data_IF_759659136384
#
_entry.id   IF_759659136384
#
_cell.length_a   1.000
_cell.length_b   1.000
_cell.length_c   1.000
_cell.angle_alpha   90.00
_cell.angle_beta   90.00
_cell.angle_gamma   90.00
#
_symmetry.space_group_name_H-M   'P 1'
#
loop_
_entity.id
_entity.type
_entity.pdbx_description
1 polymer ?
#
# COMPACT_ATOMS: atom_id res chain seq x y z
N UNK A 1 -10.68 -15.48 -21.43
CA UNK A 1 -10.38 -14.81 -21.98
C UNK A 1 -11.53 -13.64 -21.81
N UNK A 2 -10.99 -12.05 -21.06
CA UNK A 2 -11.74 -11.11 -20.84
C UNK A 2 -10.99 -9.77 -21.24
N UNK A 3 -11.58 -9.05 -22.11
CA UNK A 3 -11.13 -7.52 -22.50
C UNK A 3 -12.12 -6.53 -22.63
N UNK A 4 -11.75 -5.24 -22.46
CA UNK A 4 -12.64 -4.03 -22.45
C UNK A 4 -12.03 -2.56 -22.52
N UNK A 5 -12.56 -2.00 -22.94
CA UNK A 5 -12.27 -0.79 -23.59
C UNK A 5 -13.35 0.15 -23.24
N UNK A 6 -12.89 1.36 -22.38
CA UNK A 6 -13.92 2.35 -22.67
C UNK A 6 -13.41 3.70 -22.60
N UNK A 7 -14.23 4.63 -23.63
CA UNK A 7 -13.64 6.03 -23.09
C UNK A 7 -14.46 7.08 -22.77
N UNK A 8 -14.05 7.78 -22.01
CA UNK A 8 -15.11 8.73 -21.48
C UNK A 8 -15.02 10.34 -21.20
N UNK A 9 -15.35 11.19 -20.70
CA UNK A 9 -15.34 12.62 -20.81
C UNK A 9 -13.78 12.97 -20.07
N UNK A 10 -13.33 14.37 -20.48
CA UNK A 10 -11.69 14.82 -19.87
C UNK A 10 -10.59 13.63 -20.96
N UNK A 11 -11.23 13.30 -22.01
CA UNK A 11 -10.00 12.20 -22.79
C UNK A 11 -9.71 11.28 -21.93
N UNK A 12 -10.80 10.41 -21.40
CA UNK A 12 -10.18 9.47 -20.16
C UNK A 12 -10.26 8.32 -20.92
N UNK A 13 -9.08 7.60 -21.19
CA UNK A 13 -9.51 5.86 -21.58
C UNK A 13 -9.03 5.00 -20.63
N UNK A 14 -9.56 3.81 -20.46
CA UNK A 14 -9.56 2.66 -20.04
C UNK A 14 -9.18 1.03 -20.77
N UNK A 15 -8.11 0.75 -20.36
CA UNK A 15 -8.12 -0.64 -21.32
C UNK A 15 -7.63 -1.46 -20.23
N UNK A 16 -8.56 -2.98 -20.40
CA UNK A 16 -8.02 -3.97 -19.51
C UNK A 16 -8.52 -5.09 -20.18
N UNK A 17 -7.38 -6.43 -20.02
CA UNK A 17 -6.99 -7.69 -20.78
C UNK A 17 -6.95 -8.26 -19.39
N UNK A 18 -7.83 -9.60 -19.12
CA UNK A 18 -7.21 -10.87 -18.37
C UNK A 18 -7.58 -11.90 -19.17
N UNK A 19 -6.15 -12.75 -19.61
CA UNK A 19 -5.99 -13.98 -19.74
C UNK A 19 -5.60 -15.00 -18.80
N UNK A 20 -5.93 -16.23 -19.00
CA UNK A 20 -5.67 -17.48 -18.12
C UNK A 20 -5.80 -18.66 -18.58
N UNK A 21 -5.20 -19.72 -18.23
CA UNK A 21 -5.26 -20.92 -18.77
C UNK A 21 -4.60 -22.22 -17.97
N UNK A 22 -5.61 -22.73 -17.28
CA UNK A 22 -4.76 -24.18 -16.72
C UNK A 22 -5.06 -25.42 -17.78
N UNK A 23 -3.99 -26.21 -18.17
CA UNK A 23 -3.69 -27.40 -18.36
C UNK A 23 -3.92 -28.31 -18.04
N UNK A 24 -4.29 -29.58 -18.55
CA UNK A 24 -4.38 -30.74 -18.21
C UNK A 24 -3.36 -31.33 -17.21
N UNK A 25 -2.59 -30.70 -17.42
CA UNK A 25 -1.00 -31.22 -16.26
C UNK A 25 -0.89 -30.41 -15.25
N UNK A 26 -2.14 -29.27 -15.02
CA UNK A 26 -1.96 -28.52 -14.20
C UNK A 26 -1.08 -27.36 -14.20
N UNK A 27 -0.51 -26.93 -15.11
CA UNK A 27 0.33 -25.94 -15.38
C UNK A 27 -1.04 -24.69 -15.50
N UNK A 28 -0.91 -23.87 -15.11
CA UNK A 28 -1.58 -22.46 -15.14
C UNK A 28 -0.85 -21.62 -15.29
N UNK A 29 -1.06 -20.18 -16.09
CA UNK A 29 -0.85 -19.07 -16.29
C UNK A 29 -1.81 -18.06 -16.14
N UNK A 30 -1.81 -16.91 -15.48
CA UNK A 30 -2.65 -15.78 -15.65
C UNK A 30 -2.25 -14.41 -16.05
N UNK A 31 -2.29 -13.38 -17.15
CA UNK A 31 -2.03 -12.20 -17.35
C UNK A 31 -3.11 -10.97 -17.30
N UNK A 32 -3.00 -10.45 -16.30
CA UNK A 32 -3.71 -9.05 -16.10
C UNK A 32 -3.11 -7.81 -16.81
N UNK A 33 -3.59 -7.17 -17.44
CA UNK A 33 -2.70 -5.93 -18.15
C UNK A 33 -4.30 -5.08 -18.05
N UNK A 34 -3.63 -3.55 -17.38
CA UNK A 34 -4.83 -2.68 -17.39
C UNK A 34 -4.14 -1.14 -17.59
N UNK A 35 -4.53 -0.14 -18.27
CA UNK A 35 -4.03 1.11 -18.03
C UNK A 35 -5.25 1.80 -18.23
N UNK A 36 -5.00 3.10 -17.74
CA UNK A 36 -5.81 4.24 -17.31
C UNK A 36 -5.24 5.47 -17.90
N UNK A 37 -5.88 6.50 -18.73
CA UNK A 37 -5.32 7.84 -18.47
C UNK A 37 -6.64 8.75 -18.53
N UNK A 38 -5.91 10.53 -18.35
CA UNK A 38 -7.32 10.62 -18.37
C UNK A 38 -6.71 12.22 -18.11
N UNK A 39 -6.90 13.14 -19.09
CA UNK A 39 -6.17 14.96 -19.19
C UNK A 39 -6.88 15.45 -17.64
N UNK A 40 -7.86 15.01 -17.17
CA UNK A 40 -9.03 15.70 -16.09
C UNK A 40 -9.22 16.79 -16.14
N UNK A 41 -9.73 17.19 -17.56
CA UNK A 41 -9.59 19.13 -17.69
C UNK A 41 -10.98 19.44 -17.19
N UNK A 42 -11.28 18.99 -16.72
CA UNK A 42 -12.67 19.54 -16.35
C UNK A 42 -13.00 20.82 -15.90
N UNK A 43 -13.97 21.69 -15.55
CA UNK A 43 -13.72 22.80 -15.60
C UNK A 43 -14.34 23.00 -13.24
N UNK A 44 -13.90 24.11 -12.72
CA UNK A 44 -14.15 24.19 -11.29
C UNK A 44 -14.40 25.56 -11.09
N UNK A 45 -15.04 25.87 -9.95
CA UNK A 45 -15.40 26.98 -9.60
C UNK A 45 -14.56 27.64 -8.26
N UNK A 46 -13.41 28.78 -8.58
CA UNK A 46 -12.82 29.03 -7.77
C UNK A 46 -12.39 30.47 -7.82
N UNK A 47 -11.65 31.02 -6.63
CA UNK A 47 -11.51 32.17 -6.90
C UNK A 47 -9.53 32.41 -7.70
N UNK A 48 -9.58 33.18 -8.43
CA UNK A 48 -8.41 32.86 -8.98
C UNK A 48 -7.50 34.38 -8.93
N UNK A 49 -5.74 33.99 -8.70
CA UNK A 49 -5.09 34.52 -8.38
C UNK A 49 -4.89 35.90 -9.76
N UNK A 50 -4.79 36.92 -9.62
CA UNK A 50 -4.71 38.54 -10.12
C UNK A 50 -2.88 38.63 -10.18
N UNK A 51 -2.35 38.47 -11.10
CA UNK A 51 -0.58 38.72 -11.20
C UNK A 51 -0.58 40.47 -11.18
N UNK A 52 -1.63 41.06 -11.58
CA UNK A 52 -1.47 42.22 -11.55
C UNK A 52 -1.07 43.31 -10.12
N UNK A 53 -2.26 42.49 -9.03
CA UNK A 53 -2.25 43.07 -7.97
C UNK A 53 -1.66 42.43 -6.91
N UNK A 54 -1.17 40.68 -7.12
CA UNK A 54 -0.85 39.47 -6.37
C UNK A 54 -1.82 38.86 -5.71
N UNK A 55 -3.64 39.70 -5.65
CA UNK A 55 -4.35 38.98 -4.90
C UNK A 55 -5.06 37.73 -4.93
N UNK A 56 -5.62 37.24 -4.13
CA UNK A 56 -6.48 36.47 -4.32
C UNK A 56 -7.77 37.17 -3.68
N UNK A 57 -9.14 37.68 -4.93
CA UNK A 57 -10.59 38.21 -4.52
C UNK A 57 -11.52 36.65 -3.57
N UNK A 58 -11.71 36.39 -2.58
CA UNK A 58 -12.08 35.06 -2.65
C UNK A 58 -13.85 35.27 -2.93
N UNK A 59 -14.28 36.31 -2.91
CA UNK A 59 -15.52 36.96 -3.50
C UNK A 59 -16.01 37.30 -5.12
N UNK A 60 -14.46 37.03 -5.93
CA UNK A 60 -14.39 37.03 -7.55
C UNK A 60 -14.45 35.28 -7.71
N UNK A 61 -15.89 34.67 -8.06
CA UNK A 61 -15.53 33.26 -8.16
C UNK A 61 -15.36 33.25 -9.59
N UNK A 62 -14.33 32.46 -10.42
CA UNK A 62 -14.31 32.02 -12.13
C UNK A 62 -14.12 30.95 -12.44
N UNK A 63 -15.24 30.67 -12.99
CA UNK A 63 -15.48 29.08 -13.64
C UNK A 63 -14.16 28.71 -14.72
N UNK A 64 -13.40 28.07 -14.40
CA UNK A 64 -12.11 28.03 -15.36
C UNK A 64 -11.53 26.48 -15.32
N UNK A 65 -10.69 26.15 -16.42
CA UNK A 65 -10.47 24.75 -16.58
C UNK A 65 -9.26 24.55 -16.07
N UNK A 66 -9.24 23.08 -16.00
CA UNK A 66 -8.21 22.33 -15.08
C UNK A 66 -7.27 22.07 -16.70
N UNK A 67 -5.73 22.62 -16.01
CA UNK A 67 -5.12 22.27 -17.54
C UNK A 67 -3.59 21.61 -16.92
N UNK A 68 -3.17 20.80 -16.06
CA UNK A 68 -2.08 20.48 -15.31
C UNK A 68 -2.47 19.15 -14.17
N UNK A 69 -3.31 18.48 -14.98
CA UNK A 69 -3.83 17.11 -14.32
C UNK A 69 -3.57 15.87 -14.82
N UNK A 70 -3.15 15.97 -15.45
CA UNK A 70 -3.43 14.34 -16.45
C UNK A 70 -2.26 13.61 -15.63
N UNK A 71 -2.98 12.46 -15.51
CA UNK A 71 -3.26 11.07 -14.95
C UNK A 71 -2.96 9.83 -16.25
N UNK A 72 -1.97 9.39 -15.86
CA UNK A 72 -1.76 7.82 -16.80
C UNK A 72 -0.90 7.05 -15.48
N UNK A 73 -1.61 5.54 -15.62
CA UNK A 73 -1.23 4.59 -14.72
C UNK A 73 -1.59 3.31 -15.72
N UNK A 74 -0.87 2.45 -15.47
CA UNK A 74 -0.48 0.99 -16.01
C UNK A 74 0.52 0.05 -15.51
N UNK A 75 -0.17 -0.89 -15.63
CA UNK A 75 0.42 -2.51 -14.95
C UNK A 75 0.32 -3.48 -15.58
N UNK A 76 0.91 -4.22 -15.66
CA UNK A 76 1.23 -5.79 -16.22
C UNK A 76 1.12 -6.96 -14.70
N UNK A 77 0.37 -7.62 -14.72
CA UNK A 77 0.39 -8.89 -13.41
C UNK A 77 0.30 -10.30 -14.33
N UNK A 78 1.56 -10.76 -14.14
CA UNK A 78 1.81 -12.05 -14.39
C UNK A 78 1.95 -13.34 -13.49
N UNK A 79 1.22 -14.13 -13.71
CA UNK A 79 1.28 -15.51 -12.24
C UNK A 79 1.44 -16.58 -13.15
N UNK A 80 2.29 -17.55 -12.78
CA UNK A 80 2.82 -19.17 -13.23
C UNK A 80 2.80 -19.71 -12.54
N UNK A 81 2.33 -21.26 -12.41
CA UNK A 81 2.70 -22.30 -11.45
C UNK A 81 1.55 -23.25 -11.93
N UNK A 82 1.76 -24.29 -10.49
CA UNK A 82 0.82 -25.52 -10.86
C UNK A 82 -0.40 -25.43 -10.05
N UNK A 83 -1.13 -25.97 -10.12
CA UNK A 83 -2.67 -26.73 -9.14
C UNK A 83 -2.92 -28.07 -9.15
N UNK A 84 -3.47 -28.30 -8.27
CA UNK A 84 -3.59 -30.24 -8.14
C UNK A 84 -2.83 -31.57 -8.39
N UNK A 85 -1.46 -30.46 -7.66
CA UNK A 85 -0.44 -31.78 -7.83
C UNK A 85 -0.33 -32.42 -6.27
N UNK A 86 0.29 -33.23 -5.98
CA UNK A 86 0.11 -34.11 -4.63
C UNK A 86 1.43 -33.45 -3.71
N UNK A 87 1.99 -32.63 -4.35
CA UNK A 87 2.86 -31.60 -3.40
C UNK A 87 2.41 -30.50 -3.55
N UNK A 88 1.14 -29.84 -3.80
CA UNK A 88 0.64 -28.30 -3.68
C UNK A 88 -0.91 -28.24 -4.32
N UNK A 89 -1.61 -28.35 -3.55
CA UNK A 89 -2.90 -28.05 -3.99
C UNK A 89 -2.66 -26.72 -4.96
N UNK A 90 -1.99 -25.73 -5.07
CA UNK A 90 -2.00 -24.48 -5.57
C UNK A 90 -0.47 -24.26 -5.48
N UNK A 91 0.44 -23.53 -6.19
CA UNK A 91 1.33 -22.97 -6.28
C UNK A 91 1.41 -21.82 -7.55
N UNK A 92 1.92 -20.90 -7.09
CA UNK A 92 2.30 -19.49 -7.95
C UNK A 92 2.98 -18.99 -7.82
N UNK A 93 3.57 -18.21 -8.83
CA UNK A 93 4.92 -17.55 -9.11
C UNK A 93 4.00 -16.31 -9.60
N UNK A 94 4.46 -15.07 -8.90
CA UNK A 94 3.58 -14.03 -9.87
C UNK A 94 4.62 -12.91 -9.85
N UNK A 95 4.29 -12.01 -10.89
CA UNK A 95 5.24 -10.97 -10.93
C UNK A 95 4.09 -9.65 -11.31
N UNK A 96 4.33 -8.48 -10.83
CA UNK A 96 3.66 -7.22 -11.11
C UNK A 96 4.43 -6.14 -11.38
N UNK A 97 4.53 -5.46 -12.81
CA UNK A 97 4.74 -4.42 -12.63
C UNK A 97 3.86 -3.03 -12.95
N UNK A 98 4.44 -2.19 -12.37
CA UNK A 98 3.36 -0.65 -12.73
C UNK A 98 4.04 0.76 -12.58
N UNK A 99 3.76 1.02 -13.77
CA UNK A 99 3.94 2.72 -13.91
C UNK A 99 3.33 3.33 -13.61
N UNK A 100 3.02 4.66 -13.29
CA UNK A 100 2.33 6.05 -12.71
C UNK A 100 3.26 7.27 -13.15
N UNK A 101 2.44 8.05 -14.16
CA UNK A 101 2.56 9.68 -14.25
C UNK A 101 1.19 10.24 -13.57
N UNK A 102 1.65 11.41 -12.97
CA UNK A 102 0.86 12.30 -12.69
C UNK A 102 1.44 13.48 -12.63
N UNK A 103 0.47 14.57 -13.24
CA UNK A 103 0.23 16.27 -13.32
C UNK A 103 -0.26 16.50 -11.73
N UNK A 104 0.40 17.41 -11.48
CA UNK A 104 -0.29 18.01 -9.63
C UNK A 104 -0.84 19.61 -10.40
N UNK A 105 -1.96 19.55 -10.24
CA UNK A 105 -2.55 21.03 -10.51
C UNK A 105 -2.69 22.11 -9.41
N UNK A 106 -3.48 20.84 -8.40
CA UNK A 106 -3.46 22.37 -6.53
C UNK A 106 -2.76 21.66 -5.41
N UNK A 107 -3.04 22.15 -4.69
CA UNK A 107 -1.86 21.88 -3.26
C UNK A 107 -3.69 21.00 -2.43
N UNK A 108 -3.59 21.57 -1.18
CA UNK A 108 -4.41 21.15 -0.19
C UNK A 108 -5.77 22.43 -0.39
N UNK A 109 -5.15 23.25 -0.78
CA UNK A 109 -6.00 25.05 -1.18
C UNK A 109 -6.50 24.52 -2.75
N UNK A 110 -7.70 24.54 -3.25
CA UNK A 110 -8.15 25.18 -4.66
C UNK A 110 -7.40 26.14 -5.14
N UNK A 111 -7.83 27.15 -4.54
CA UNK A 111 -6.97 28.26 -5.45
C UNK A 111 -5.42 28.54 -5.25
N UNK A 112 -4.96 27.73 -4.91
CA UNK A 112 -3.37 27.48 -5.13
C UNK A 112 -3.07 26.44 -6.34
N UNK A 113 -2.57 26.76 -7.49
CA UNK A 113 -2.89 26.13 -8.37
C UNK A 113 -1.21 25.82 -9.22
N UNK A 114 -0.80 24.91 -9.46
CA UNK A 114 0.60 24.48 -10.18
C UNK A 114 0.44 24.26 -11.25
N UNK A 115 1.37 24.75 -12.26
CA UNK A 115 1.54 23.88 -13.42
C UNK A 115 2.92 23.48 -14.07
N UNK A 116 4.05 23.23 -13.20
CA UNK A 116 4.51 22.62 -13.65
C UNK A 116 5.10 21.20 -12.55
N UNK A 117 4.77 21.31 -11.25
CA UNK A 117 4.98 20.04 -10.27
C UNK A 117 3.88 18.94 -11.00
N UNK A 118 4.66 17.31 -10.92
CA UNK A 118 4.18 16.24 -11.27
C UNK A 118 4.75 15.16 -10.62
N UNK A 119 4.57 14.29 -10.38
CA UNK A 119 5.01 13.07 -9.77
C UNK A 119 4.98 11.55 -11.13
N UNK A 120 6.22 10.93 -10.53
CA UNK A 120 6.12 9.74 -11.42
C UNK A 120 6.98 8.51 -10.58
N UNK A 121 6.40 7.42 -10.80
CA UNK A 121 7.16 5.67 -10.08
C UNK A 121 6.73 4.94 -11.05
N UNK A 122 7.77 3.30 -10.57
CA UNK A 122 7.59 2.62 -11.32
C UNK A 122 7.07 1.59 -9.75
N UNK A 123 6.26 0.69 -9.77
CA UNK A 123 6.40 -0.51 -8.79
C UNK A 123 6.89 -1.92 -9.55
N UNK A 124 7.73 -2.68 -8.82
CA UNK A 124 8.24 -3.89 -9.17
C UNK A 124 7.67 -5.63 -8.11
N UNK A 125 6.56 -6.08 -8.34
CA UNK A 125 6.64 -6.96 -7.01
C UNK A 125 6.38 -8.34 -7.45
N UNK A 126 7.23 -9.10 -7.31
CA UNK A 126 7.13 -10.99 -7.55
C UNK A 126 6.40 -10.93 -5.97
N UNK A 127 5.80 -12.12 -6.29
CA UNK A 127 5.08 -12.63 -5.29
C UNK A 127 5.02 -14.43 -5.44
N UNK A 128 4.55 -14.67 -4.54
CA UNK A 128 4.52 -16.17 -4.26
C UNK A 128 3.04 -16.81 -3.28
N UNK A 129 2.40 -17.34 -3.83
CA UNK A 129 1.07 -18.52 -3.23
C UNK A 129 1.16 -19.93 -3.10
N UNK A 130 1.59 -20.27 -2.17
CA UNK A 130 1.53 -22.02 -1.59
C UNK A 130 0.40 -21.94 -0.95
N UNK A 131 -0.54 -24.03 -1.30
CA UNK A 131 -1.24 -23.86 -0.31
C UNK A 131 -1.18 -25.47 -0.43
N UNK A 132 -1.27 -26.59 0.20
CA UNK A 132 -1.37 -27.68 0.88
C UNK A 132 -2.44 -28.05 2.12
N UNK A 133 -3.01 -29.06 1.49
CA UNK A 133 -4.27 -29.65 2.21
C UNK A 133 -3.44 -30.60 2.42
N UNK A 134 -3.51 -31.61 3.53
CA UNK A 134 -2.84 -32.65 4.27
C UNK A 134 -1.13 -32.70 3.86
N UNK A 135 -0.63 -31.47 4.10
CA UNK A 135 0.27 -31.48 4.73
C UNK A 135 1.27 -32.58 5.19
N UNK A 136 2.30 -33.39 4.95
CA UNK A 136 3.09 -34.38 5.17
C UNK A 136 2.06 -35.33 6.44
N UNK A 137 1.24 -34.70 7.03
CA UNK A 137 -0.39 -35.70 7.89
C UNK A 137 -1.14 -35.03 7.65
N UNK A 138 -2.66 -36.15 7.56
CA UNK A 138 -3.57 -36.24 7.27
C UNK A 138 -4.26 -34.80 8.30
N UNK A 139 -5.07 -34.05 7.80
CA UNK A 139 -5.68 -32.86 8.31
C UNK A 139 -4.25 -31.40 8.94
N UNK A 140 -3.47 -31.72 8.51
CA UNK A 140 -2.73 -29.96 8.75
C UNK A 140 -2.41 -29.76 6.98
N UNK A 141 -3.33 -28.84 7.22
CA UNK A 141 -3.84 -27.77 5.70
C UNK A 141 -2.60 -26.19 6.29
N UNK A 142 -1.49 -26.06 4.83
CA UNK A 142 -0.64 -25.08 4.87
C UNK A 142 -1.04 -24.03 3.85
N UNK A 143 -1.18 -22.89 4.02
CA UNK A 143 -1.08 -22.03 3.57
C UNK A 143 0.21 -20.84 3.61
N UNK A 144 0.52 -20.26 2.64
CA UNK A 144 1.84 -20.09 2.55
C UNK A 144 1.76 -18.72 1.22
N UNK A 145 1.34 -17.32 1.66
CA UNK A 145 1.58 -16.14 0.99
C UNK A 145 3.49 -15.45 0.95
N UNK A 146 3.89 -15.08 0.16
CA UNK A 146 4.90 -13.93 0.29
C UNK A 146 4.93 -12.92 -0.92
N UNK A 147 5.26 -11.73 -0.70
CA UNK A 147 5.93 -10.33 -1.48
C UNK A 147 6.79 -9.72 -1.35
N UNK A 148 7.71 -9.75 -2.36
CA UNK A 148 8.17 -8.06 -2.21
C UNK A 148 7.62 -6.72 -3.07
N UNK A 149 7.71 -5.73 -2.44
CA UNK A 149 7.62 -4.33 -3.24
C UNK A 149 8.38 -3.44 -2.72
N UNK A 150 9.10 -3.27 -4.37
CA UNK A 150 9.86 -2.19 -4.44
C UNK A 150 9.30 -1.43 -4.93
N UNK A 151 8.72 0.02 -4.18
CA UNK A 151 8.03 1.05 -5.45
C UNK A 151 9.28 2.32 -5.00
N UNK A 152 9.70 2.88 -6.49
CA UNK A 152 9.87 4.44 -6.53
C UNK A 152 9.16 5.05 -6.93
N UNK A 153 9.28 6.74 -6.01
CA UNK A 153 8.66 7.56 -6.13
C UNK A 153 9.02 8.51 -6.62
N UNK A 154 9.16 9.50 -7.43
CA UNK A 154 9.97 11.06 -7.53
C UNK A 154 9.11 11.65 -7.68
N UNK A 155 8.91 12.62 -6.79
CA UNK A 155 8.38 14.43 -6.96
C UNK A 155 9.28 15.32 -7.43
N UNK A 156 8.32 15.98 -7.87
CA UNK A 156 8.89 17.06 -8.93
C UNK A 156 8.54 18.30 -8.65
N UNK A 157 8.98 18.96 -7.92
CA UNK A 157 8.56 20.77 -8.27
C UNK A 157 10.13 21.67 -8.58
N UNK A 158 10.34 21.83 -10.48
CA UNK A 158 11.47 22.58 -10.39
C UNK A 158 10.90 23.74 -11.41
N UNK A 159 9.67 24.21 -11.39
CA UNK A 159 9.30 25.13 -12.27
C UNK A 159 9.77 26.68 -11.87
N UNK A 160 10.46 27.35 -12.72
CA UNK A 160 10.69 28.74 -12.74
C UNK A 160 9.78 29.57 -13.19
N UNK A 161 8.46 29.10 -13.00
CA UNK A 161 7.06 30.23 -13.30
C UNK A 161 6.15 29.47 -11.92
N UNK A 162 5.55 30.26 -11.74
CA UNK A 162 3.92 30.16 -10.99
C UNK A 162 2.75 30.60 -11.91
N UNK A 163 2.09 29.75 -11.71
CA UNK A 163 0.47 29.62 -12.17
C UNK A 163 -0.31 30.16 -12.14
N UNK A 164 -1.62 30.64 -12.47
CA UNK A 164 -2.96 30.70 -12.48
C UNK A 164 -3.72 30.47 -12.43
N UNK A 165 -4.92 30.01 -12.28
CA UNK A 165 -6.17 29.23 -13.02
C UNK A 165 -6.31 29.29 -14.18
N UNK A 166 -5.82 30.85 -14.92
CA UNK A 166 -6.37 31.16 -16.23
C UNK A 166 -5.44 31.10 -17.16
N UNK A 167 -4.22 29.93 -16.61
CA UNK A 167 -3.05 29.25 -16.96
C UNK A 167 -1.76 30.31 -17.79
N UNK A 168 -2.50 31.51 -17.12
CA UNK A 168 -1.38 32.54 -17.00
C UNK A 168 0.09 31.96 -16.34
N UNK A 169 1.37 32.77 -16.66
CA UNK A 169 2.75 32.40 -15.83
C UNK A 169 3.63 34.02 -15.45
N UNK A 170 3.89 33.39 -14.49
CA UNK A 170 4.93 35.06 -13.97
C UNK A 170 6.07 33.86 -13.28
N UNK A 171 7.61 34.81 -14.06
CA UNK A 171 8.54 34.04 -12.92
C UNK A 171 8.83 34.04 -11.44
N UNK A 172 8.98 33.12 -10.77
CA UNK A 172 10.01 33.32 -9.63
C UNK A 172 10.97 33.57 -9.42
N UNK A 173 11.40 34.29 -8.25
CA UNK A 173 12.81 34.49 -7.70
C UNK A 173 13.77 33.83 -7.70
N UNK A 174 12.68 32.31 -6.79
CA UNK A 174 13.58 31.33 -6.71
C UNK A 174 12.78 30.11 -7.62
N UNK A 175 13.33 28.46 -8.22
CA UNK A 175 12.62 27.55 -8.46
C UNK A 175 11.52 27.37 -7.62
N UNK A 176 11.03 25.93 -8.10
CA UNK A 176 9.70 25.52 -7.24
C UNK A 176 8.53 26.39 -6.83
N UNK A 177 7.30 25.85 -7.28
CA UNK A 177 5.95 26.27 -6.92
C UNK A 177 5.13 26.46 -5.58
N UNK A 178 5.54 25.63 -4.91
CA UNK A 178 5.89 24.89 -3.48
C UNK A 178 7.15 24.58 -2.81
N UNK A 179 7.54 24.12 -2.98
CA UNK A 179 9.23 24.17 -2.55
C UNK A 179 10.02 23.41 -3.72
N UNK A 180 11.31 23.88 -3.76
CA UNK A 180 12.21 23.21 -5.08
C UNK A 180 12.76 21.97 -4.72
N UNK A 181 12.11 21.03 -4.98
CA UNK A 181 12.46 19.68 -5.01
C UNK A 181 12.51 18.96 -6.34
N UNK A 182 13.50 17.66 -6.33
CA UNK A 182 13.22 16.45 -6.86
C UNK A 182 13.64 15.49 -6.16
N UNK A 183 12.27 15.43 -5.57
CA UNK A 183 13.38 14.04 -4.62
C UNK A 183 12.44 12.72 -5.07
N UNK A 184 13.22 11.88 -4.97
CA UNK A 184 13.60 10.03 -5.55
C UNK A 184 13.09 9.25 -3.78
N UNK A 185 11.98 8.71 -3.72
CA UNK A 185 12.00 7.90 -2.53
C UNK A 185 11.79 6.44 -3.10
N UNK A 186 12.69 5.33 -2.46
CA UNK A 186 12.67 4.14 -2.75
C UNK A 186 11.87 3.68 -1.54
N UNK A 187 10.81 3.14 -1.68
CA UNK A 187 10.12 2.23 -0.74
C UNK A 187 10.33 0.23 -1.00
N UNK A 188 11.23 -0.22 -0.48
CA UNK A 188 10.85 -1.25 -0.38
C UNK A 188 10.32 -2.15 0.99
N UNK A 189 9.31 -3.10 0.73
CA UNK A 189 8.34 -3.64 1.71
C UNK A 189 8.60 -5.46 1.46
N UNK A 190 8.54 -6.03 2.16
CA UNK A 190 8.61 -7.32 2.24
C UNK A 190 7.46 -8.01 3.08
N UNK A 191 6.23 -8.97 2.76
CA UNK A 191 5.26 -9.22 3.64
C UNK A 191 5.51 -11.16 3.14
N UNK A 192 4.74 -11.42 4.64
CA UNK A 192 4.54 -12.87 4.80
C UNK A 192 3.82 -13.00 5.40
N UNK A 193 2.94 -14.57 4.93
CA UNK A 193 1.60 -14.84 5.86
C UNK A 193 2.30 -16.33 5.72
N UNK A 194 2.37 -17.07 6.95
CA UNK A 194 2.01 -18.39 6.72
C UNK A 194 0.96 -18.76 7.87
N UNK A 195 -0.03 -19.44 6.99
CA UNK A 195 -0.62 -20.27 8.12
C UNK A 195 -0.77 -21.53 7.99
N UNK A 196 -0.81 -22.23 9.44
CA UNK A 196 -1.07 -23.82 9.60
C UNK A 196 -2.40 -24.39 10.32
N UNK A 197 -2.74 -25.08 9.46
CA UNK A 197 -4.46 -25.40 10.48
C UNK A 197 -4.36 -27.07 10.69
N UNK A 198 -3.79 -27.74 11.82
CA UNK A 198 -4.45 -29.12 12.14
C UNK A 198 -5.77 -29.46 13.01
N UNK A 199 -5.81 -30.52 12.38
CA UNK A 199 -7.36 -30.64 12.32
C UNK A 199 -7.12 -32.11 13.27
N UNK A 200 -7.55 -32.15 14.43
CA UNK A 200 -7.12 -33.51 15.08
C UNK A 200 -8.86 -34.01 15.54
N UNK A 201 -9.33 -35.42 14.62
CA UNK A 201 -10.60 -35.77 14.44
C UNK A 201 -11.69 -34.64 13.92
N UNK A 202 -12.81 -34.18 14.31
CA UNK A 202 -13.95 -33.66 13.75
C UNK A 202 -13.83 -32.30 14.90
N UNK A 203 -13.46 -32.54 16.02
CA UNK A 203 -13.74 -31.70 16.98
C UNK A 203 -12.57 -30.55 17.68
N UNK A 204 -11.04 -30.92 17.18
CA UNK A 204 -10.33 -30.08 17.56
C UNK A 204 -9.37 -29.27 16.25
N UNK A 205 -9.07 -28.53 16.45
CA UNK A 205 -8.42 -27.42 15.30
C UNK A 205 -7.26 -26.67 16.20
N UNK A 206 -6.08 -26.66 16.12
CA UNK A 206 -5.04 -25.61 16.35
C UNK A 206 -4.74 -24.68 14.88
N UNK A 207 -4.09 -23.50 15.40
CA UNK A 207 -4.02 -22.90 13.89
C UNK A 207 -2.73 -22.22 14.59
N UNK A 208 -2.02 -22.34 13.55
CA UNK A 208 -0.32 -21.13 13.65
C UNK A 208 -0.89 -20.46 13.16
N UNK A 209 -0.70 -19.24 12.84
CA UNK A 209 -0.11 -17.64 12.03
C UNK A 209 1.04 -17.56 12.09
N UNK A 210 1.46 -16.98 11.44
CA UNK A 210 2.79 -16.37 11.42
C UNK A 210 2.09 -14.71 10.32
N UNK A 211 2.88 -13.52 10.72
CA UNK A 211 2.51 -12.47 9.87
C UNK A 211 4.22 -11.54 9.93
N UNK A 212 4.76 -11.71 8.64
CA UNK A 212 5.92 -10.99 8.57
C UNK A 212 5.90 -9.42 7.80
N UNK A 213 5.79 -8.26 8.46
CA UNK A 213 6.09 -7.31 7.57
C UNK A 213 7.62 -6.76 7.56
N UNK A 214 8.62 -6.18 6.65
CA UNK A 214 9.76 -5.32 6.50
C UNK A 214 9.74 -4.51 5.55
N UNK A 215 9.51 -3.21 6.13
CA UNK A 215 9.44 -1.88 5.45
C UNK A 215 10.68 -1.14 5.50
N UNK A 216 11.40 -0.90 4.47
CA UNK A 216 12.99 -0.20 4.31
C UNK A 216 12.36 1.04 3.16
N UNK A 217 12.20 2.86 3.96
CA UNK A 217 12.26 3.95 2.63
C UNK A 217 13.40 4.57 2.91
N UNK A 218 14.05 5.09 1.80
CA UNK A 218 15.11 6.05 1.53
C UNK A 218 14.64 6.97 0.73
N UNK A 219 15.15 8.54 1.00
CA UNK A 219 14.92 9.65 0.18
C UNK A 219 16.21 9.82 -0.11
N UNK A 220 15.92 10.28 -1.37
CA UNK A 220 17.18 10.83 -2.28
C UNK A 220 16.52 12.31 -2.84
N UNK A 221 17.84 13.30 -2.77
CA UNK A 221 17.53 14.92 -3.28
C UNK A 221 18.24 14.26 -5.06
N UNK A 222 17.28 14.94 -5.80
CA UNK A 222 18.61 14.80 -7.33
C UNK A 222 19.10 16.08 -7.63
N UNK A 223 18.98 17.21 -6.60
CA UNK A 223 19.24 18.22 -7.37
C UNK A 223 20.22 19.24 -6.43
N UNK A 224 20.19 18.77 -5.32
CA UNK A 224 21.03 19.05 -4.12
C UNK A 224 21.77 17.69 -3.02
N UNK A 225 23.01 17.92 -2.30
CA UNK A 225 23.16 17.13 -1.35
C UNK A 225 22.21 16.83 -0.99
N UNK A 226 21.72 15.35 -0.22
CA UNK A 226 21.10 14.69 0.25
C UNK A 226 21.44 15.44 1.85
N UNK A 227 19.95 15.95 2.60
CA UNK A 227 19.71 16.27 3.40
C UNK A 227 19.97 15.41 4.93
N UNK A 228 20.53 15.79 5.91
CA UNK A 228 21.03 14.70 6.81
C UNK A 228 20.01 13.55 6.83
N UNK A 229 18.83 14.23 7.26
CA UNK A 229 17.35 12.93 7.89
C UNK A 229 17.37 12.53 6.63
N UNK A 230 17.33 12.48 5.27
CA UNK A 230 17.16 11.87 3.89
C UNK A 230 18.13 10.64 4.09
N UNK A 231 19.82 11.21 4.25
CA UNK A 231 20.46 9.72 4.18
C UNK A 231 20.22 8.79 5.00
N UNK A 232 19.16 8.92 6.47
CA UNK A 232 19.37 8.01 6.85
C UNK A 232 17.64 7.11 6.66
N UNK A 233 17.70 6.28 6.46
CA UNK A 233 16.42 5.43 5.85
C UNK A 233 15.69 4.67 7.54
N UNK A 234 14.46 4.89 6.83
CA UNK A 234 13.37 4.91 7.82
C UNK A 234 13.23 3.25 7.28
N UNK A 235 13.40 2.36 8.51
CA UNK A 235 12.83 0.91 8.86
C UNK A 235 11.98 0.75 9.85
N UNK A 236 11.33 -0.76 9.29
CA UNK A 236 10.21 -1.72 10.33
C UNK A 236 10.09 -2.19 10.04
N UNK A 237 10.50 -3.14 11.02
CA UNK A 237 10.28 -4.84 10.88
C UNK A 237 9.14 -5.13 11.59
N UNK A 238 8.16 -5.84 11.81
CA UNK A 238 6.80 -6.09 12.18
C UNK A 238 6.85 -7.60 12.08
N UNK A 239 6.54 -8.41 13.20
CA UNK A 239 6.08 -9.98 13.33
C UNK A 239 5.26 -9.95 14.59
N UNK A 240 4.33 -10.89 13.80
CA UNK A 240 3.03 -11.32 14.60
C UNK A 240 2.73 -12.61 14.54
N UNK A 241 2.85 -13.51 15.43
CA UNK A 241 2.96 -14.50 15.70
C UNK A 241 1.45 -15.38 16.20
N UNK A 242 0.47 -15.82 15.77
CA UNK A 242 -0.77 -16.43 16.69
C UNK A 242 -0.64 -18.01 16.40
N UNK A 243 -1.05 -18.33 18.13
CA UNK A 243 -1.43 -19.86 18.37
C UNK A 243 -2.99 -19.68 18.89
N UNK A 244 -3.85 -20.54 18.10
CA UNK A 244 -5.19 -20.51 18.53
C UNK A 244 -5.77 -22.22 18.63
N UNK A 245 -6.37 -22.29 19.66
CA UNK A 245 -6.90 -24.07 19.53
C UNK A 245 -8.78 -23.53 19.95
N UNK A 246 -9.33 -24.55 18.88
CA UNK A 246 -10.91 -24.48 18.38
C UNK A 246 -11.13 -26.02 18.71
N UNK A 247 -12.24 -25.86 19.94
CA UNK A 247 -12.69 -27.07 20.04
C UNK A 247 -14.46 -26.89 19.66
N UNK A 248 -14.85 -27.80 19.35
CA UNK A 248 -16.37 -27.96 18.91
C UNK A 248 -16.90 -29.55 18.46
N UNK A 249 -17.19 -30.00 20.05
CA UNK A 249 -17.49 -31.55 19.82
C UNK A 249 -18.68 -32.00 19.59
N UNK A 250 -19.71 -31.01 19.40
CA UNK A 250 -20.87 -30.86 18.64
C UNK A 250 -21.07 -29.91 17.70
N UNK A 251 -22.38 -29.63 17.17
CA UNK A 251 -23.02 -29.18 16.39
C UNK A 251 -23.42 -27.38 17.06
N UNK A 252 -23.59 -27.88 17.80
CA UNK A 252 -24.13 -26.42 19.13
C UNK A 252 -23.31 -25.83 19.41
N UNK A 253 -22.14 -26.03 20.17
CA UNK A 253 -21.27 -25.13 20.43
C UNK A 253 -19.58 -25.29 19.90
N UNK A 254 -18.94 -24.00 20.16
CA UNK A 254 -17.95 -24.40 19.88
C UNK A 254 -16.92 -23.01 21.15
N UNK A 255 -15.85 -23.39 21.09
CA UNK A 255 -14.96 -22.59 22.48
C UNK A 255 -13.19 -22.54 21.24
N UNK A 256 -12.91 -21.34 21.24
CA UNK A 256 -11.27 -20.90 21.03
C UNK A 256 -11.22 -20.15 21.82
N UNK A 257 -9.89 -20.82 22.35
CA UNK A 257 -8.86 -19.82 23.03
C UNK A 257 -7.72 -19.38 21.77
N UNK A 258 -7.02 -18.57 22.22
CA UNK A 258 -5.75 -18.26 21.35
C UNK A 258 -4.88 -17.41 22.07
N UNK A 259 -3.33 -17.13 22.12
CA UNK A 259 -2.22 -16.58 21.76
C UNK A 259 -2.00 -15.46 20.72
N UNK A 260 -1.43 -14.44 20.79
CA UNK A 260 -0.40 -13.53 19.85
C UNK A 260 0.65 -13.23 20.37
N UNK A 261 1.65 -13.35 20.15
CA UNK A 261 3.17 -12.47 19.83
C UNK A 261 3.23 -11.36 19.15
N UNK A 262 3.48 -10.35 19.52
CA UNK A 262 3.48 -9.00 18.69
C UNK A 262 5.20 -8.38 18.86
N UNK A 263 5.74 -8.09 17.74
CA UNK A 263 7.38 -7.84 17.81
C UNK A 263 7.57 -6.80 16.77
N UNK A 264 7.94 -5.49 17.16
CA UNK A 264 8.86 -4.71 16.18
C UNK A 264 9.19 -4.12 16.30
N UNK A 265 10.18 -3.64 15.29
CA UNK A 265 11.73 -3.58 15.78
C UNK A 265 11.35 -1.86 14.17
N UNK A 266 11.32 -0.72 15.07
CA UNK A 266 11.77 0.43 14.41
C UNK A 266 13.19 1.06 14.24
N UNK A 267 13.93 1.91 13.32
CA UNK A 267 14.65 2.63 13.22
C UNK A 267 14.49 3.86 12.19
N UNK A 268 15.35 5.12 12.17
CA UNK A 268 14.77 6.41 11.48
C UNK A 268 15.75 7.43 12.06
N UNK A 269 15.70 8.60 11.45
CA UNK A 269 16.01 9.90 11.88
C UNK A 269 15.66 10.48 13.07
N UNK A 270 16.24 11.27 14.15
CA UNK A 270 15.53 11.92 15.11
C UNK A 270 16.71 12.98 15.34
N UNK A 271 15.90 14.33 15.15
CA UNK A 271 16.57 15.22 15.61
C UNK A 271 17.55 15.52 16.94
N UNK A 272 18.95 15.57 16.29
CA UNK A 272 19.58 16.08 17.78
C UNK A 272 19.45 17.47 19.12
N UNK A 273 18.89 18.05 17.76
CA UNK A 273 19.06 19.86 17.98
C UNK A 273 17.59 20.14 17.98
N UNK A 274 17.02 21.22 18.49
CA UNK A 274 15.76 21.84 18.14
C UNK A 274 15.77 22.51 16.59
N UNK A 275 17.10 23.00 16.03
CA UNK A 275 17.00 23.44 14.88
C UNK A 275 16.57 22.42 13.90
N UNK A 276 16.84 21.08 14.02
CA UNK A 276 16.52 20.16 13.13
C UNK A 276 17.58 19.81 11.99
N UNK A 277 18.96 20.45 12.38
CA UNK A 277 20.12 20.93 11.21
C UNK A 277 20.94 19.22 11.60
N UNK A 278 21.53 18.42 12.61
CA UNK A 278 21.31 17.82 12.72
C UNK A 278 20.81 16.77 13.38
N UNK A 279 20.91 14.97 12.63
CA UNK A 279 19.92 13.82 13.07
C UNK A 279 20.88 12.41 13.08
N UNK A 280 20.55 11.75 13.82
CA UNK A 280 21.15 10.34 14.46
C UNK A 280 20.21 9.01 14.05
N UNK A 281 20.64 8.34 13.54
CA UNK A 281 19.72 7.21 13.56
C UNK A 281 19.73 6.36 14.86
N UNK A 282 18.13 6.35 15.08
CA UNK A 282 17.78 5.85 16.52
C UNK A 282 16.91 4.68 16.18
N UNK A 283 16.73 3.75 17.00
CA UNK A 283 16.30 2.83 16.98
C UNK A 283 15.35 1.99 18.08
N UNK A 284 14.34 1.38 17.82
CA UNK A 284 13.38 1.23 18.78
C UNK A 284 13.42 -0.21 18.76
N UNK A 285 12.46 -1.35 19.91
CA UNK A 285 12.02 -2.53 19.76
C UNK A 285 10.77 -2.46 20.38
N UNK A 286 9.78 -2.81 20.43
CA UNK A 286 8.52 -3.45 20.98
C UNK A 286 7.93 -4.43 20.91
N UNK A 287 7.96 -5.21 22.37
CA UNK A 287 7.08 -6.70 21.94
C UNK A 287 5.82 -6.52 23.04
N UNK A 288 4.81 -7.31 22.38
CA UNK A 288 3.66 -7.54 23.36
C UNK A 288 3.44 -9.02 23.59
N UNK A 289 2.05 -9.47 24.27
CA UNK A 289 1.49 -10.39 24.37
C UNK A 289 0.28 -9.84 24.42
N UNK A 290 -0.84 -10.78 23.43
CA UNK A 290 -1.88 -10.58 23.43
C UNK A 290 -2.84 -12.07 23.90
N UNK A 291 -4.01 -11.84 23.96
CA UNK A 291 -4.96 -13.21 24.37
C UNK A 291 -6.33 -13.21 24.22
N UNK A 292 -7.19 -14.02 23.48
CA UNK A 292 -8.31 -14.01 23.78
C UNK A 292 -9.25 -15.41 23.68
N UNK A 293 -10.14 -15.49 23.86
CA UNK A 293 -11.11 -16.67 24.29
C UNK A 293 -12.76 -15.87 22.96
N UNK A 294 -13.19 -16.62 22.38
CA UNK A 294 -14.24 -17.09 22.08
C UNK A 294 -15.23 -18.19 21.96
N UNK A 295 -16.56 -17.93 22.19
CA UNK A 295 -17.63 -19.06 22.18
C UNK A 295 -19.04 -18.56 21.70
N UNK A 296 -19.34 -19.47 21.18
CA UNK A 296 -20.60 -19.63 20.41
C UNK A 296 -21.87 -21.26 20.63
N UNK A 297 -22.89 -20.66 20.98
CA UNK A 297 -24.01 -21.31 21.33
C UNK A 297 -25.07 -21.43 20.45
N UNK A 298 -25.50 -22.52 19.92
CA UNK A 298 -26.89 -22.56 18.74
C UNK A 298 -27.84 -22.69 19.82
N UNK A 299 -28.49 -22.06 20.10
CA UNK A 299 -29.65 -22.12 21.55
C UNK A 299 -30.92 -23.41 20.14
N UNK A 300 -30.77 -22.06 19.24
CA UNK A 300 -31.79 -23.13 17.50
C UNK A 300 -30.84 -23.23 16.36
N UNK A 301 -31.78 -23.81 15.48
CA UNK A 301 -31.15 -23.57 14.35
C UNK A 301 -30.94 -22.09 13.98
N UNK A 302 -31.74 -21.41 14.12
CA UNK A 302 -32.01 -20.38 13.41
C UNK A 302 -31.48 -18.73 14.75
N UNK A 303 -30.97 -19.01 16.02
CA UNK A 303 -30.82 -18.56 17.14
C UNK A 303 -29.44 -19.07 17.69
N UNK A 304 -28.02 -18.14 17.98
CA UNK A 304 -27.02 -18.37 18.44
C UNK A 304 -26.43 -17.22 19.13
N UNK A 305 -26.07 -17.47 20.41
CA UNK A 305 -25.36 -16.70 21.05
C UNK A 305 -23.79 -16.56 21.17
N UNK A 306 -23.27 -15.82 21.00
CA UNK A 306 -21.75 -15.63 20.80
C UNK A 306 -20.70 -14.39 21.89
N UNK A 307 -20.04 -14.69 22.23
CA UNK A 307 -19.14 -13.76 23.74
C UNK A 307 -17.88 -14.11 22.84
N UNK A 308 -16.97 -12.75 22.84
CA UNK A 308 -15.92 -12.93 23.21
C UNK A 308 -15.34 -11.99 23.38
N UNK A 309 -13.55 -12.44 24.30
CA UNK A 309 -13.07 -11.43 24.68
C UNK A 309 -11.23 -11.27 23.80
N UNK A 310 -10.95 -10.18 24.12
CA UNK A 310 -9.50 -9.83 23.25
C UNK A 310 -8.76 -8.93 24.30
N UNK A 311 -8.02 -9.24 24.60
CA UNK A 311 -6.90 -8.02 24.71
C UNK A 311 -6.05 -8.49 23.66
N UNK A 312 -5.66 -6.93 22.71
CA UNK A 312 -4.93 -6.80 21.40
C UNK A 312 -4.06 -5.32 22.01
N UNK A 313 -3.32 -5.46 21.11
CA UNK A 313 -2.07 -4.30 20.98
C UNK A 313 -2.16 -3.70 19.96
N UNK A 314 -1.78 -2.61 19.84
CA UNK A 314 -1.62 -1.42 18.23
C UNK A 314 -0.02 -1.14 18.14
N UNK A 315 0.93 -2.08 17.19
CA UNK A 315 1.97 -1.63 17.22
C UNK A 315 1.92 0.00 16.77
N UNK A 316 2.83 0.76 17.20
CA UNK A 316 2.85 1.96 16.76
C UNK A 316 3.22 1.97 15.31
N UNK A 317 2.99 3.54 14.87
CA UNK A 317 3.56 3.93 13.26
C UNK A 317 5.13 4.43 12.97
N UNK A 318 4.89 4.87 11.96
CA UNK A 318 6.89 5.53 11.82
C UNK A 318 6.67 6.96 12.48
N UNK A 319 5.43 7.47 11.73
CA UNK A 319 4.78 8.53 12.20
C UNK A 319 5.07 8.43 13.99
N UNK A 320 4.46 7.76 14.41
CA UNK A 320 4.11 8.09 15.94
C UNK A 320 5.36 8.39 16.67
N UNK A 321 6.10 7.70 16.06
CA UNK A 321 7.85 7.15 16.79
C UNK A 321 8.77 8.50 16.26
N UNK A 322 8.82 9.14 15.14
CA UNK A 322 9.77 10.19 14.39
C UNK A 322 9.31 11.11 14.21
N UNK A 323 7.81 11.27 14.51
CA UNK A 323 6.92 12.42 14.04
C UNK A 323 6.63 12.57 12.50
N UNK A 324 6.22 13.64 11.76
CA UNK A 324 5.65 13.91 9.91
C UNK A 324 6.74 14.84 9.63
N UNK A 325 7.64 14.33 8.84
CA UNK A 325 8.13 14.89 8.08
C UNK A 325 8.05 15.27 6.79
#
# INVERSE_FOLDING_TARGET
MDASYSYGSFNTHKSYVNFGQTFRSGLTYEINVFQNYSDNNYYVDTPVKDFTTGAINKKKIEHVKRFHDTYHNEAVIGKIGFVDKKWADRLMFGFTYSHMYKDIQTGVRQEVVFGGKYRKGYSIMPSLDYRKRDFFVRGLDVVLTANYNKNMTNNVDTSSYEYNWRGEMRPLRMPGEQSYQNTRSDNNNWNGTLTANYRIGKAHTFTFNHVINAFRRSNQSLLNEDSEANAIPKETRKNISGLSYRLMPTEHWNLSVFGKYYNQFIAGPVATSSAQDDYIRTTNSVSAMGYGAAGTYFILKSLQAKLSYEKAYRLPTNEEMFGDE
#
